data_IF_329545212288
#
_entry.id   IF_329545212288
#
_cell.length_a   1.000
_cell.length_b   1.000
_cell.length_c   1.000
_cell.angle_alpha   90.00
_cell.angle_beta   90.00
_cell.angle_gamma   90.00
#
_symmetry.space_group_name_H-M   'P 1'
#
loop_
_entity.id
_entity.type
_entity.pdbx_description
1 polymer ?
#
# COMPACT_ATOMS: atom_id res chain seq x y z
N UNK A 1 -29.16 2.21 -33.31
CA UNK A 1 -27.36 1.94 -32.96
C UNK A 1 -27.92 0.23 -33.19
N UNK A 2 -26.85 -0.39 -33.88
CA UNK A 2 -26.98 -2.01 -34.03
C UNK A 2 -26.87 -2.41 -32.36
N UNK A 3 -27.42 -3.65 -31.74
CA UNK A 3 -27.17 -3.87 -30.62
C UNK A 3 -25.49 -4.44 -30.44
N UNK A 4 -25.25 -4.70 -31.25
CA UNK A 4 -23.39 -5.01 -31.18
C UNK A 4 -22.66 -3.46 -30.98
N UNK A 5 -22.87 -2.35 -31.34
CA UNK A 5 -22.49 -1.30 -30.52
C UNK A 5 -22.65 -0.99 -29.25
N UNK A 6 -23.72 -1.10 -29.33
CA UNK A 6 -24.69 -1.13 -27.57
C UNK A 6 -23.81 -2.07 -26.84
N UNK A 7 -23.57 -3.43 -27.09
CA UNK A 7 -22.85 -3.92 -25.86
C UNK A 7 -21.12 -3.76 -26.11
N UNK A 8 -20.39 -3.18 -27.21
CA UNK A 8 -18.82 -2.85 -27.13
C UNK A 8 -18.81 -1.34 -26.33
N UNK A 9 -19.56 -0.61 -26.17
CA UNK A 9 -20.05 0.53 -25.82
C UNK A 9 -20.31 0.27 -23.86
N UNK A 10 -20.95 -0.63 -23.99
CA UNK A 10 -21.21 -1.39 -22.27
C UNK A 10 -19.89 -2.06 -21.71
N UNK A 11 -19.21 -2.93 -22.52
CA UNK A 11 -17.96 -2.90 -22.12
C UNK A 11 -16.82 -2.77 -21.90
N UNK A 12 -16.36 -1.26 -22.83
CA UNK A 12 -15.65 0.13 -22.71
C UNK A 12 -15.83 0.61 -21.27
N UNK A 13 -17.58 0.91 -20.75
CA UNK A 13 -18.45 1.54 -20.07
C UNK A 13 -17.30 0.56 -18.64
N UNK A 14 -17.52 -0.80 -18.29
CA UNK A 14 -17.55 -1.51 -17.10
C UNK A 14 -16.01 -1.52 -17.31
N UNK A 15 -14.56 -1.86 -18.37
CA UNK A 15 -13.52 -1.73 -18.13
C UNK A 15 -13.41 -0.30 -17.38
N UNK A 16 -13.71 0.98 -17.96
CA UNK A 16 -13.04 1.84 -17.05
C UNK A 16 -13.77 1.90 -15.31
N UNK A 17 -14.89 1.17 -15.55
CA UNK A 17 -15.38 1.42 -14.13
C UNK A 17 -14.57 0.82 -13.19
N UNK A 18 -13.82 -0.78 -13.73
CA UNK A 18 -12.91 -1.69 -12.68
C UNK A 18 -11.75 -1.11 -12.57
N UNK A 19 -11.30 -0.46 -13.80
CA UNK A 19 -9.87 0.65 -13.76
C UNK A 19 -10.31 1.53 -12.21
N UNK A 20 -11.33 2.51 -12.45
CA UNK A 20 -11.60 3.69 -11.37
C UNK A 20 -11.74 2.93 -9.63
N UNK A 21 -12.42 1.43 -9.48
CA UNK A 21 -12.94 0.94 -8.86
C UNK A 21 -11.09 0.47 -8.47
N UNK A 22 -10.45 0.09 -9.33
CA UNK A 22 -8.89 -0.77 -7.95
C UNK A 22 -8.43 0.83 -7.90
N UNK A 23 -8.48 1.99 -8.67
CA UNK A 23 -8.16 3.14 -8.14
C UNK A 23 -8.24 2.93 -6.93
N UNK A 24 -9.44 3.20 -6.79
CA UNK A 24 -10.18 3.57 -5.21
C UNK A 24 -10.10 2.65 -4.32
N UNK A 25 -9.92 1.37 -4.18
CA UNK A 25 -9.48 0.28 -3.70
C UNK A 25 -7.94 1.03 -3.26
N UNK A 26 -7.30 1.05 -3.90
CA UNK A 26 -5.91 1.27 -3.31
C UNK A 26 -5.58 2.48 -3.10
N UNK A 27 -6.25 3.74 -2.95
CA UNK A 27 -6.80 4.49 -2.68
C UNK A 27 -6.89 4.81 -1.08
N UNK A 28 -8.41 3.98 -1.07
CA UNK A 28 -8.58 3.08 0.63
C UNK A 28 -7.51 2.82 1.63
N UNK A 29 -6.68 1.88 0.51
CA UNK A 29 -5.76 1.06 1.58
C UNK A 29 -4.65 1.84 2.01
N UNK A 30 -4.45 2.67 1.44
CA UNK A 30 -3.31 3.33 2.14
C UNK A 30 -3.72 4.40 2.84
N UNK A 31 -4.96 5.23 2.38
CA UNK A 31 -5.32 5.95 3.42
C UNK A 31 -6.03 5.60 4.99
N UNK A 32 -6.43 4.02 4.94
CA UNK A 32 -6.41 3.39 5.92
C UNK A 32 -5.12 3.13 6.88
N UNK A 33 -4.82 3.10 6.26
CA UNK A 33 -2.80 2.65 6.58
C UNK A 33 -2.62 4.35 7.49
N UNK A 34 -2.72 5.42 6.76
CA UNK A 34 -2.60 6.51 7.17
C UNK A 34 -3.03 6.97 8.59
N UNK A 35 -4.42 6.75 8.46
CA UNK A 35 -5.58 6.99 9.44
C UNK A 35 -5.48 6.11 10.37
N UNK A 36 -4.82 4.97 10.76
CA UNK A 36 -4.58 4.00 11.40
C UNK A 36 -5.62 3.13 11.36
N UNK A 37 -6.56 2.75 10.55
CA UNK A 37 -7.58 2.13 10.56
C UNK A 37 -7.48 0.28 10.19
N UNK A 38 -6.94 -0.26 11.14
CA UNK A 38 -7.45 -1.86 10.71
C UNK A 38 -8.24 -2.53 10.02
N UNK A 39 -9.37 -2.25 10.55
CA UNK A 39 -10.51 -3.03 9.94
C UNK A 39 -10.96 -2.47 8.26
N UNK A 40 -10.62 -1.17 8.10
CA UNK A 40 -10.88 -0.50 6.76
C UNK A 40 -9.75 -1.03 5.76
N UNK A 41 -8.39 -1.10 6.34
CA UNK A 41 -7.18 -2.44 5.49
C UNK A 41 -7.49 -3.37 5.57
N UNK A 42 -8.05 -3.98 6.92
CA UNK A 42 -8.76 -5.48 6.13
C UNK A 42 -9.29 -5.36 5.37
N UNK A 43 -10.37 -4.70 4.94
CA UNK A 43 -11.15 -4.81 4.24
C UNK A 43 -11.23 -4.57 2.56
N UNK A 44 -10.07 -4.18 2.74
CA UNK A 44 -9.03 -4.17 1.45
C UNK A 44 -8.75 -5.54 0.43
N UNK A 45 -8.30 -6.31 1.32
CA UNK A 45 -8.05 -7.52 1.40
C UNK A 45 -8.96 -8.68 0.92
N UNK A 46 -8.69 -9.39 0.11
CA UNK A 46 -9.34 -11.12 0.09
C UNK A 46 -9.47 -11.59 1.35
N UNK A 47 -10.54 -12.29 1.67
CA UNK A 47 -10.85 -13.16 2.97
C UNK A 47 -9.97 -14.07 3.34
N UNK A 48 -9.60 -14.29 2.48
CA UNK A 48 -9.12 -15.98 2.14
C UNK A 48 -7.34 -15.85 1.43
N UNK A 49 -6.45 -16.61 1.75
CA UNK A 49 -5.38 -16.48 0.67
C UNK A 49 -4.87 -14.97 0.15
N UNK A 50 -4.93 -14.24 1.20
CA UNK A 50 -4.14 -13.06 0.57
C UNK A 50 -2.47 -13.06 0.60
N UNK A 51 -1.89 -12.42 -0.07
CA UNK A 51 -0.49 -12.94 -0.05
C UNK A 51 -0.08 -11.54 -0.29
N UNK A 52 1.07 -10.86 1.36
CA UNK A 52 1.38 -10.09 1.65
C UNK A 52 3.22 -9.98 1.51
N UNK A 53 3.74 -9.42 0.82
CA UNK A 53 5.28 -9.23 0.79
C UNK A 53 5.59 -7.80 0.65
N UNK A 54 6.21 -7.23 1.71
CA UNK A 54 6.78 -5.94 1.35
C UNK A 54 8.17 -6.14 2.43
N UNK A 55 8.97 -5.12 1.70
CA UNK A 55 10.53 -4.96 1.95
C UNK A 55 10.65 -4.67 3.49
N UNK A 56 10.92 -5.41 4.50
CA UNK A 56 11.30 -5.24 5.80
C UNK A 56 10.30 -5.90 6.92
N UNK A 57 9.23 -6.65 6.12
CA UNK A 57 8.45 -7.67 6.95
C UNK A 57 8.74 -8.88 6.15
N UNK A 58 8.11 -10.14 7.26
CA UNK A 58 8.52 -11.49 7.04
C UNK A 58 7.03 -11.42 5.70
N UNK A 59 7.06 -12.42 4.80
CA UNK A 59 6.02 -12.64 3.99
C UNK A 59 4.68 -12.97 4.82
N UNK A 60 3.58 -12.51 4.71
CA UNK A 60 2.49 -12.93 5.31
C UNK A 60 1.28 -13.99 4.53
N UNK A 61 0.59 -15.00 4.50
CA UNK A 61 -0.19 -15.76 3.51
C UNK A 61 -1.67 -15.24 4.43
N UNK A 62 -2.00 -14.70 5.05
CA UNK A 62 -3.26 -14.22 6.03
C UNK A 62 -3.08 -12.65 6.36
N UNK A 63 -4.26 -12.62 5.67
CA UNK A 63 -4.74 -10.49 5.59
C UNK A 63 -4.58 -10.65 7.10
N UNK A 64 -4.77 -10.98 8.43
CA UNK A 64 -5.11 -11.31 9.79
C UNK A 64 -4.20 -10.69 10.30
N UNK A 65 -3.04 -11.56 10.17
CA UNK A 65 -1.66 -11.33 10.42
C UNK A 65 -0.76 -10.04 9.69
N UNK A 66 -1.30 -9.43 8.78
CA UNK A 66 -0.75 -8.09 8.29
C UNK A 66 -1.89 -7.29 8.72
N UNK A 67 -2.60 -7.28 9.49
CA UNK A 67 -3.32 -6.16 9.83
C UNK A 67 -3.24 -6.52 11.40
N UNK A 68 -3.07 -7.47 12.32
CA UNK A 68 -2.07 -7.67 13.22
C UNK A 68 -0.90 -6.49 13.59
N UNK A 69 0.14 -6.86 12.66
CA UNK A 69 1.56 -6.91 12.32
C UNK A 69 1.66 -4.98 12.17
N UNK A 70 0.66 -4.38 10.99
CA UNK A 70 0.10 -3.31 11.27
C UNK A 70 -0.63 -2.28 13.10
N UNK A 71 -0.79 -3.17 13.27
CA UNK A 71 -1.66 -2.49 14.65
C UNK A 71 -0.96 -2.70 15.76
N UNK A 72 0.23 -3.69 15.86
CA UNK A 72 1.65 -3.43 16.84
C UNK A 72 2.12 -1.97 16.70
N UNK A 73 2.44 -2.04 15.21
CA UNK A 73 3.48 -1.14 15.14
C UNK A 73 3.23 -0.02 14.62
N UNK A 74 1.94 0.26 14.29
CA UNK A 74 1.51 1.71 13.62
C UNK A 74 0.25 1.69 14.22
N UNK A 75 -1.11 1.33 14.94
CA UNK A 75 -1.82 2.06 15.58
C UNK A 75 -1.26 1.91 17.46
N UNK A 76 -1.20 1.40 17.68
CA UNK A 76 -0.77 1.11 19.28
C UNK A 76 0.97 2.15 19.48
N UNK A 77 1.13 3.02 18.00
CA UNK A 77 2.42 4.16 18.58
C UNK A 77 1.53 5.36 18.29
N UNK A 78 1.46 6.01 18.89
CA UNK A 78 0.71 7.52 18.82
C UNK A 78 1.80 8.55 18.11
N UNK A 79 2.78 8.30 18.32
CA UNK A 79 4.16 8.82 18.22
C UNK A 79 4.55 9.02 16.80
N UNK A 80 3.69 7.76 15.93
CA UNK A 80 4.26 7.77 14.61
C UNK A 80 3.09 8.40 13.33
N UNK A 81 2.84 9.26 12.96
CA UNK A 81 2.52 10.03 11.74
C UNK A 81 2.79 9.54 9.89
N UNK A 82 1.99 9.08 9.67
CA UNK A 82 2.39 8.52 8.29
C UNK A 82 1.74 8.57 6.92
N UNK A 83 2.22 9.02 5.91
CA UNK A 83 1.65 9.50 5.02
C UNK A 83 2.00 8.52 3.65
N UNK A 84 1.12 7.95 2.60
CA UNK A 84 1.38 7.42 1.78
C UNK A 84 0.24 7.95 0.15
N UNK A 85 1.58 8.14 -0.63
CA UNK A 85 0.98 8.72 -2.08
C UNK A 85 1.50 7.97 -3.22
N UNK A 86 -0.09 6.92 -3.24
CA UNK A 86 0.13 6.07 -4.53
C UNK A 86 -0.07 6.83 -5.97
N UNK A 87 0.94 6.65 -6.70
CA UNK A 87 1.28 7.34 -8.07
C UNK A 87 1.42 6.22 -9.32
N UNK A 88 1.35 7.17 -10.51
CA UNK A 88 1.62 6.54 -11.38
C UNK A 88 0.77 4.54 -11.46
N UNK A 89 -0.75 4.93 -11.73
CA UNK A 89 -0.99 3.43 -11.91
C UNK A 89 -0.97 3.05 -12.67
N UNK A 90 -0.47 1.59 -13.29
CA UNK A 90 -0.32 0.69 -14.61
C UNK A 90 -1.22 -0.15 -14.01
N UNK A 91 -2.46 -0.58 -14.43
CA UNK A 91 -3.61 -1.66 -14.49
C UNK A 91 -4.04 -2.25 -15.86
N UNK A 92 -3.63 -3.66 -15.50
CA UNK A 92 -3.67 -4.73 -16.80
C UNK A 92 -4.82 -5.57 -16.14
N UNK A 93 -5.65 -5.89 -16.93
CA UNK A 93 -6.81 -7.28 -16.37
C UNK A 93 -6.00 -8.73 -16.81
N UNK A 94 -6.22 -9.81 -16.62
CA UNK A 94 -5.74 -10.93 -16.88
C UNK A 94 -6.83 -12.09 -16.90
N UNK A 95 -8.14 -11.86 -16.74
CA UNK A 95 -9.31 -12.13 -16.70
C UNK A 95 -10.47 -11.50 -16.18
N UNK A 96 -11.63 -11.74 -16.52
CA UNK A 96 -12.66 -11.31 -16.63
C UNK A 96 -12.95 -10.47 -14.80
N UNK A 97 -12.40 -11.32 -14.04
CA UNK A 97 -12.22 -11.02 -12.58
C UNK A 97 -10.85 -11.06 -11.78
N UNK A 98 -10.05 -11.00 -12.77
CA UNK A 98 -8.18 -10.16 -12.30
C UNK A 98 -7.97 -9.20 -13.12
N UNK A 99 -7.10 -8.73 -12.06
CA UNK A 99 -6.11 -7.82 -13.02
C UNK A 99 -5.15 -7.46 -12.07
N UNK A 100 -3.67 -7.30 -12.71
CA UNK A 100 -2.33 -6.63 -11.78
C UNK A 100 -2.42 -5.08 -11.59
N UNK A 101 -1.76 -4.16 -10.58
CA UNK A 101 -1.66 -2.68 -10.91
C UNK A 101 -0.02 -2.93 -10.35
N UNK A 102 0.37 -2.09 -10.99
CA UNK A 102 2.17 -1.22 -10.69
C UNK A 102 1.52 0.07 -9.96
N UNK A 103 2.02 0.55 -9.40
CA UNK A 103 2.04 1.93 -8.47
C UNK A 103 3.30 2.07 -7.62
N UNK A 104 3.70 3.50 -8.43
CA UNK A 104 4.84 4.18 -7.19
C UNK A 104 4.48 4.73 -6.23
N UNK A 105 4.95 4.67 -5.39
CA UNK A 105 4.97 4.85 -3.43
C UNK A 105 5.90 6.19 -3.29
N UNK A 106 5.23 7.49 -3.00
CA UNK A 106 5.73 8.29 -2.09
C UNK A 106 5.51 8.27 -0.68
N UNK A 107 6.43 7.93 0.09
CA UNK A 107 5.89 7.93 2.11
C UNK A 107 6.78 8.65 2.79
N UNK A 108 6.26 9.40 3.46
CA UNK A 108 6.47 10.40 4.69
C UNK A 108 6.18 9.68 5.77
N UNK A 109 7.29 9.64 6.80
CA UNK A 109 6.71 9.54 8.36
C UNK A 109 7.13 10.55 9.02
N UNK A 110 6.51 10.69 10.44
CA UNK A 110 7.24 11.88 11.47
C UNK A 110 6.80 10.78 12.42
N UNK A 111 8.31 10.44 13.75
CA UNK A 111 7.74 9.78 14.39
C UNK A 111 8.34 11.06 15.90
N UNK A 112 7.24 11.44 16.27
CA UNK A 112 7.80 12.75 17.18
C UNK A 112 8.32 12.56 18.52
N UNK A 113 7.44 11.50 19.02
CA UNK A 113 9.09 11.02 20.33
C UNK A 113 10.45 10.89 19.97
N UNK A 114 10.66 9.99 18.91
CA UNK A 114 11.55 9.75 18.07
C UNK A 114 12.68 10.76 17.88
N UNK A 115 11.23 12.16 17.16
CA UNK A 115 12.20 12.69 16.50
C UNK A 115 12.94 12.76 15.00
N UNK A 116 12.28 12.02 14.40
CA UNK A 116 13.00 11.45 13.37
C UNK A 116 11.62 11.37 12.09
N UNK A 117 12.27 11.74 10.79
CA UNK A 117 11.69 11.62 9.29
C UNK A 117 12.40 10.90 8.48
N UNK A 118 11.55 10.01 7.85
CA UNK A 118 11.77 9.11 6.87
C UNK A 118 11.49 9.56 5.91
N UNK A 119 11.73 9.54 4.44
CA UNK A 119 11.36 9.65 3.32
C UNK A 119 11.48 8.74 2.50
N UNK A 120 10.91 7.55 1.77
CA UNK A 120 11.14 6.43 1.07
C UNK A 120 10.22 6.75 -0.45
N UNK A 121 10.81 6.10 -1.09
CA UNK A 121 9.91 5.91 -2.39
C UNK A 121 10.33 4.36 -2.54
N UNK A 122 9.51 3.48 -3.44
CA UNK A 122 9.15 2.25 -3.68
C UNK A 122 8.09 2.11 -5.04
N UNK A 123 7.92 0.80 -5.16
CA UNK A 123 6.78 0.31 -5.74
C UNK A 123 6.07 -0.88 -5.36
N UNK A 124 4.74 -0.65 -5.79
CA UNK A 124 3.80 -1.61 -5.30
C UNK A 124 3.67 -2.57 -6.56
N UNK A 125 3.52 -3.96 -6.89
CA UNK A 125 3.37 -4.20 -7.46
C UNK A 125 2.16 -5.82 -7.26
N UNK A 126 0.73 -4.93 -7.00
CA UNK A 126 -0.65 -5.61 -6.66
C UNK A 126 -1.21 -6.75 -7.72
N UNK A 127 -1.78 -7.86 -6.87
CA UNK A 127 -2.81 -8.86 -7.93
C UNK A 127 -4.26 -8.02 -7.02
N UNK A 128 -5.15 -8.28 -8.02
CA UNK A 128 -6.46 -8.32 -7.68
C UNK A 128 -7.50 -9.32 -7.85
N UNK A 129 -8.52 -9.61 -7.39
CA UNK A 129 -9.38 -10.40 -7.58
C UNK A 129 -10.99 -9.31 -7.30
N UNK A 130 -12.02 -9.58 -8.11
CA UNK A 130 -12.87 -9.54 -8.00
C UNK A 130 -14.06 -10.50 -7.57
N UNK A 131 -14.83 -9.94 -6.40
CA UNK A 131 -15.61 -10.99 -5.56
C UNK A 131 -16.93 -10.43 -5.43
N UNK A 132 -17.92 -10.68 -5.65
CA UNK A 132 -19.13 -10.57 -5.12
C UNK A 132 -19.25 -9.12 -5.95
N UNK A 133 -18.76 -8.67 -7.08
CA UNK A 133 -19.12 -7.55 -8.04
C UNK A 133 -17.79 -6.53 -7.47
N UNK A 134 -17.49 -7.00 -6.22
CA UNK A 134 -16.32 -5.97 -5.57
C UNK A 134 -14.66 -6.08 -5.52
N UNK A 135 -13.78 -5.25 -6.34
CA UNK A 135 -12.44 -5.89 -6.26
C UNK A 135 -11.56 -5.36 -5.22
N UNK A 136 -11.11 -6.73 -4.61
CA UNK A 136 -10.43 -6.75 -3.34
C UNK A 136 -8.76 -7.02 -3.88
N UNK A 137 -7.52 -6.76 -2.81
CA UNK A 137 -6.50 -6.86 -3.48
C UNK A 137 -5.82 -8.76 -2.68
N UNK A 138 -6.10 -9.34 -3.75
CA UNK A 138 -5.14 -10.92 -3.54
C UNK A 138 -3.36 -10.88 -3.21
N UNK A 139 -2.92 -10.37 -3.94
CA UNK A 139 -1.75 -10.38 -3.77
C UNK A 139 -1.25 -8.63 -3.82
N UNK A 140 -0.27 -8.35 -2.64
CA UNK A 140 0.73 -6.80 -2.37
C UNK A 140 2.04 -7.48 -2.66
N UNK A 141 2.86 -6.65 -2.95
CA UNK A 141 4.14 -6.94 -3.04
C UNK A 141 4.70 -5.69 -3.14
N UNK A 142 5.61 -5.36 -2.21
CA UNK A 142 6.38 -3.45 -2.02
C UNK A 142 7.80 -3.51 -2.09
N UNK A 143 8.55 -3.45 -3.25
CA UNK A 143 9.80 -2.69 -2.99
C UNK A 143 10.03 -1.54 -2.77
N UNK A 144 10.86 -1.48 -1.65
CA UNK A 144 11.80 0.22 -1.62
C UNK A 144 12.74 0.24 -2.54
N UNK A 145 12.61 1.77 -3.17
CA UNK A 145 13.34 2.32 -4.02
C UNK A 145 14.52 3.31 -3.13
N UNK A 146 14.20 4.35 -2.88
CA UNK A 146 15.56 5.44 -1.95
C UNK A 146 14.74 5.57 -0.31
N UNK A 147 15.70 5.61 0.18
CA UNK A 147 15.28 5.84 1.53
C UNK A 147 16.52 6.94 2.24
N UNK A 148 15.63 8.18 2.75
CA UNK A 148 16.73 8.90 3.60
C UNK A 148 15.36 9.12 4.83
N UNK A 149 16.38 8.64 6.49
CA UNK A 149 15.63 9.05 7.20
C UNK A 149 16.82 10.11 8.21
N UNK A 150 16.18 11.29 8.30
CA UNK A 150 17.04 12.70 9.48
C UNK A 150 16.30 12.64 11.13
N UNK A 151 17.64 13.19 11.39
CA UNK A 151 16.57 13.51 13.22
C UNK A 151 17.00 14.74 13.51
N UNK A 152 15.94 15.39 13.98
CA UNK A 152 15.69 16.57 14.67
C UNK A 152 16.52 16.84 15.97
N UNK A 153 17.45 17.81 16.47
CA UNK A 153 18.32 17.60 17.51
C UNK A 153 17.47 18.87 18.38
N UNK A 154 17.84 18.90 19.73
CA UNK A 154 17.03 19.16 20.78
C UNK A 154 16.89 21.09 19.65
N UNK A 155 18.06 21.52 19.19
CA UNK A 155 17.94 22.97 18.71
C UNK A 155 16.96 23.11 17.48
N UNK A 156 16.47 21.93 17.05
CA UNK A 156 16.16 22.12 15.48
C UNK A 156 16.74 21.93 14.54
N UNK A 157 18.33 21.00 14.56
CA UNK A 157 18.93 21.07 13.55
C UNK A 157 18.85 19.57 12.53
N UNK A 158 18.07 19.68 11.63
CA UNK A 158 18.38 17.95 11.30
C UNK A 158 19.73 17.91 11.06
N UNK A 159 19.62 16.34 10.69
CA UNK A 159 21.06 15.24 10.61
C UNK A 159 20.23 14.37 9.60
N UNK A 160 21.10 14.01 8.38
CA UNK A 160 21.10 12.23 7.82
C UNK A 160 21.70 11.66 8.47
N UNK A 161 20.66 10.43 9.13
CA UNK A 161 21.19 9.23 9.89
C UNK A 161 21.65 7.78 9.01
N UNK A 162 20.49 7.94 8.68
CA UNK A 162 20.34 6.47 7.36
C UNK A 162 20.40 7.10 5.52
N UNK A 163 20.74 6.78 4.76
CA UNK A 163 20.85 6.85 3.54
C UNK A 163 20.78 6.03 2.80
N UNK A 164 19.93 5.58 1.47
CA UNK A 164 20.16 4.95 0.27
C UNK A 164 19.25 3.90 0.66
N UNK A 165 19.22 2.56 -0.16
CA UNK A 165 18.41 1.23 -0.19
C UNK A 165 18.71 1.10 1.35
N UNK A 166 17.50 0.87 2.23
CA UNK A 166 17.91 0.37 3.77
C UNK A 166 18.17 -1.55 3.34
N UNK A 167 18.77 -1.70 4.51
CA UNK A 167 18.87 -3.08 4.27
C UNK A 167 17.43 -4.16 4.38
N UNK A 168 17.36 -4.99 3.92
CA UNK A 168 15.95 -5.88 3.86
C UNK A 168 15.40 -6.07 5.18
N UNK A 169 16.35 -6.50 6.10
CA UNK A 169 15.80 -6.31 7.82
C UNK A 169 15.74 -5.55 8.48
N UNK A 170 15.71 -4.28 8.30
CA UNK A 170 16.62 -3.40 8.99
C UNK A 170 15.45 -2.72 9.68
N UNK A 171 14.68 -2.97 9.64
CA UNK A 171 13.16 -1.70 11.02
C UNK A 171 13.11 -2.35 11.95
N UNK A 172 13.44 -3.95 12.52
CA UNK A 172 12.60 -4.49 13.41
C UNK A 172 13.84 -4.71 14.25
N UNK A 173 15.22 -4.95 13.74
CA UNK A 173 16.54 -5.54 14.73
C UNK A 173 17.30 -4.66 15.51
N UNK A 174 16.85 -3.21 15.91
CA UNK A 174 17.47 -2.08 16.40
C UNK A 174 16.76 -1.52 17.47
N UNK A 175 15.96 -2.15 18.34
CA UNK A 175 15.66 -1.95 19.62
C UNK A 175 16.03 -3.00 20.59
#
# INVERSE_FOLDING_TARGET
MSDSVLEQLQQRLQHLEDIQSIQTLKARYLRACDQKQPNAMRECFVEHGAVIEADGFPAFTDREEWVETFTRLAVANPSIQDMHHGHNPQISFTGANSAKGLWDLEFCQVNVKERTIVNLSGQYSDEYERINGCWQIRSMRFARGSFVMRQVDGGGIERVIALGKPPVTGFIENN
#
